data_IF_784031365885
#
_entry.id   IF_784031365885
#
_cell.length_a   1.000
_cell.length_b   1.000
_cell.length_c   1.000
_cell.angle_alpha   90.00
_cell.angle_beta   90.00
_cell.angle_gamma   90.00
#
_symmetry.space_group_name_H-M   'P 1'
#
loop_
_entity.id
_entity.type
_entity.pdbx_description
1 polymer ?
#
# COMPACT_ATOMS: atom_id res chain seq x y z
N UNK A 1 30.86 -14.47 4.54
CA UNK A 1 31.85 -16.00 4.19
C UNK A 1 32.98 -15.80 4.88
N UNK A 2 34.15 -15.16 4.66
CA UNK A 2 35.24 -15.38 5.54
C UNK A 2 35.39 -16.11 6.86
N UNK A 3 34.24 -15.37 7.88
CA UNK A 3 34.01 -15.79 9.66
C UNK A 3 33.35 -17.11 9.46
N UNK A 4 33.02 -18.28 8.41
CA UNK A 4 32.32 -19.02 8.60
C UNK A 4 33.55 -20.27 7.97
N UNK A 5 33.80 -19.62 7.06
CA UNK A 5 35.22 -20.61 6.13
C UNK A 5 36.31 -20.77 7.38
N UNK A 6 36.18 -20.26 8.32
CA UNK A 6 37.88 -20.36 9.43
C UNK A 6 37.30 -20.86 10.49
N UNK A 7 36.14 -20.99 10.59
CA UNK A 7 35.11 -21.93 11.47
C UNK A 7 34.79 -23.71 11.40
N UNK A 8 35.52 -24.20 10.01
CA UNK A 8 35.30 -25.04 9.54
C UNK A 8 36.33 -26.19 9.35
N UNK A 9 38.24 -25.51 10.29
CA UNK A 9 38.92 -25.94 10.04
C UNK A 9 39.73 -26.17 8.60
N UNK A 10 39.40 -25.97 7.29
CA UNK A 10 40.06 -25.86 6.54
C UNK A 10 40.69 -24.60 6.67
N UNK A 11 41.63 -24.45 6.80
CA UNK A 11 43.15 -23.55 6.52
C UNK A 11 44.08 -23.57 5.40
N UNK A 12 43.66 -24.73 4.76
CA UNK A 12 44.76 -24.88 3.85
C UNK A 12 43.98 -24.68 2.70
N UNK A 13 44.11 -23.69 1.82
CA UNK A 13 43.55 -23.08 0.60
C UNK A 13 44.84 -23.92 0.03
N UNK A 14 44.71 -24.44 -1.06
CA UNK A 14 45.86 -25.85 -2.10
C UNK A 14 46.27 -24.51 -3.12
N UNK A 15 47.93 -24.13 -3.31
CA UNK A 15 48.85 -23.21 -3.94
C UNK A 15 47.99 -22.81 -5.19
N UNK A 16 47.33 -23.56 -5.65
CA UNK A 16 46.17 -23.38 -7.30
C UNK A 16 45.32 -22.32 -7.18
N UNK A 17 44.76 -22.87 -5.96
CA UNK A 17 43.52 -22.11 -5.25
C UNK A 17 43.89 -20.60 -4.94
N UNK A 18 45.22 -20.18 -4.54
CA UNK A 18 45.59 -18.84 -3.85
C UNK A 18 46.10 -18.77 -5.20
N UNK A 19 46.96 -19.57 -6.09
CA UNK A 19 46.75 -18.41 -7.75
C UNK A 19 46.07 -17.69 -8.60
N UNK A 20 44.63 -18.74 -8.28
CA UNK A 20 43.54 -18.17 -9.44
C UNK A 20 42.93 -17.29 -8.36
N UNK A 21 43.05 -17.25 -6.67
CA UNK A 21 42.15 -15.98 -6.30
C UNK A 21 43.12 -14.66 -6.43
N UNK A 22 44.37 -14.86 -6.45
CA UNK A 22 45.13 -13.75 -6.95
C UNK A 22 44.66 -13.34 -8.65
N UNK A 23 44.48 -14.34 -9.32
CA UNK A 23 44.01 -13.62 -10.62
C UNK A 23 42.58 -13.29 -10.65
N UNK A 24 41.61 -13.52 -10.16
CA UNK A 24 40.50 -13.19 -10.04
C UNK A 24 40.96 -11.83 -9.53
N UNK A 25 41.37 -11.27 -8.27
CA UNK A 25 41.72 -10.51 -7.57
C UNK A 25 42.16 -8.81 -8.71
N UNK A 26 43.18 -10.11 -9.32
CA UNK A 26 43.78 -9.26 -10.65
C UNK A 26 42.88 -8.27 -11.35
N UNK A 27 42.18 -8.97 -11.99
CA UNK A 27 40.60 -9.36 -12.92
C UNK A 27 39.50 -8.10 -12.28
N UNK A 28 39.42 -8.10 -10.89
CA UNK A 28 38.68 -7.38 -10.29
C UNK A 28 38.75 -5.81 -10.29
N UNK A 29 40.16 -6.03 -10.04
CA UNK A 29 40.73 -4.08 -10.05
C UNK A 29 41.11 -3.82 -11.34
N UNK A 30 41.50 -4.30 -12.25
CA UNK A 30 41.86 -4.18 -13.67
C UNK A 30 40.34 -3.70 -15.14
N UNK A 31 39.92 -4.76 -14.92
CA UNK A 31 38.95 -5.01 -15.50
C UNK A 31 37.87 -3.87 -15.80
N UNK A 32 38.33 -2.33 -16.36
CA UNK A 32 37.22 -1.33 -16.64
C UNK A 32 35.99 -1.50 -17.93
N UNK A 33 35.03 -1.06 -17.95
CA UNK A 33 33.91 -0.68 -19.04
C UNK A 33 34.45 1.06 -18.85
N UNK A 34 33.71 0.95 -20.36
CA UNK A 34 33.44 2.36 -20.66
C UNK A 34 31.90 2.68 -21.20
N UNK A 35 31.45 3.49 -20.13
CA UNK A 35 29.72 3.79 -19.82
C UNK A 35 29.73 4.98 -19.85
N UNK A 36 29.40 5.97 -21.03
CA UNK A 36 28.80 7.20 -21.33
C UNK A 36 30.42 7.46 -21.60
N UNK A 37 31.13 7.03 -22.06
CA UNK A 37 32.42 7.89 -22.37
C UNK A 37 33.33 7.92 -21.38
N UNK A 38 32.92 7.38 -19.96
CA UNK A 38 34.07 7.31 -18.82
C UNK A 38 34.67 6.29 -18.74
N UNK A 39 35.86 5.76 -18.22
CA UNK A 39 36.31 4.59 -18.04
C UNK A 39 35.82 4.34 -16.43
N UNK A 40 35.32 3.49 -16.20
CA UNK A 40 34.75 2.76 -14.45
C UNK A 40 35.84 1.50 -14.68
N UNK A 41 36.02 1.04 -13.44
CA UNK A 41 36.37 -0.61 -12.82
C UNK A 41 34.99 -1.11 -12.95
N UNK A 42 35.08 -1.94 -13.70
CA UNK A 42 33.62 -3.09 -14.07
C UNK A 42 33.50 -3.49 -12.81
N UNK A 43 34.09 -3.82 -11.90
CA UNK A 43 33.90 -4.67 -10.55
C UNK A 43 33.65 -3.72 -9.15
N UNK A 44 33.79 -2.51 -9.25
CA UNK A 44 33.57 -1.01 -8.18
C UNK A 44 32.12 -0.90 -8.49
N UNK A 45 31.07 -2.48 -8.54
CA UNK A 45 29.84 -1.84 -8.17
C UNK A 45 29.49 -1.34 -6.40
N UNK A 46 29.16 -0.24 -5.92
CA UNK A 46 28.22 -0.32 -4.82
C UNK A 46 27.03 -0.13 -4.41
N UNK A 47 27.16 -1.34 -4.21
CA UNK A 47 25.91 -1.88 -3.94
C UNK A 47 25.86 -1.42 -2.09
N UNK A 48 24.48 0.10 -2.01
CA UNK A 48 24.37 0.99 -1.22
C UNK A 48 23.86 0.47 -0.35
N UNK A 49 22.50 -0.24 -0.58
CA UNK A 49 22.06 -1.15 0.38
C UNK A 49 22.26 -2.74 0.33
N UNK A 50 23.67 -3.08 0.03
CA UNK A 50 24.09 -4.48 -0.23
C UNK A 50 23.32 -5.15 -1.56
N UNK A 51 23.14 -6.70 -1.40
CA UNK A 51 22.82 -7.64 -2.66
C UNK A 51 21.70 -8.46 -1.75
N UNK A 52 20.67 -8.96 -2.66
CA UNK A 52 20.38 -10.06 -2.55
C UNK A 52 20.71 -10.93 -2.25
N UNK A 53 20.33 -12.76 -2.41
CA UNK A 53 21.10 -13.99 -1.69
C UNK A 53 21.00 -14.16 -3.20
N UNK A 54 20.62 -13.68 -3.99
CA UNK A 54 21.31 -13.49 -5.73
C UNK A 54 22.45 -12.84 -6.18
N UNK A 55 22.82 -11.99 -5.11
CA UNK A 55 24.14 -11.02 -5.60
C UNK A 55 23.00 -9.66 -6.54
N UNK A 56 21.70 -9.48 -6.14
CA UNK A 56 21.34 -8.08 -7.15
C UNK A 56 21.06 -7.16 -6.22
N UNK A 57 21.31 -6.12 -7.00
CA UNK A 57 21.20 -4.39 -6.19
C UNK A 57 19.87 -4.54 -5.34
N UNK A 58 19.78 -4.34 -4.05
CA UNK A 58 18.71 -3.68 -3.16
C UNK A 58 18.45 -2.49 -3.25
N UNK A 59 19.27 -1.42 -3.65
CA UNK A 59 18.67 -0.32 -3.35
C UNK A 59 17.70 -0.57 -4.96
N UNK A 60 17.94 -0.55 -6.17
CA UNK A 60 17.26 -0.30 -7.05
C UNK A 60 15.79 -0.96 -7.15
N UNK A 61 15.92 -2.19 -6.08
CA UNK A 61 14.42 -2.67 -6.16
C UNK A 61 13.78 -2.57 -5.26
N UNK A 62 14.45 -1.53 -4.54
CA UNK A 62 13.36 -1.42 -3.37
C UNK A 62 13.13 0.19 -4.21
N UNK A 63 14.13 1.00 -4.98
CA UNK A 63 13.44 2.01 -5.43
C UNK A 63 12.00 1.84 -7.05
N UNK A 64 12.46 0.93 -7.71
CA UNK A 64 11.65 -0.14 -8.31
C UNK A 64 10.11 -0.54 -7.93
N UNK A 65 10.35 -1.15 -6.86
CA UNK A 65 9.33 -1.70 -6.42
C UNK A 65 8.32 -0.65 -5.59
N UNK A 66 9.04 0.34 -4.65
CA UNK A 66 8.41 0.67 -4.01
C UNK A 66 7.33 2.32 -5.09
N UNK A 67 8.32 2.45 -5.95
CA UNK A 67 7.13 3.18 -6.84
C UNK A 67 6.01 2.60 -7.39
N UNK A 68 5.94 1.70 -7.80
CA UNK A 68 4.64 0.83 -7.57
C UNK A 68 3.66 0.64 -6.66
N UNK A 69 3.76 0.39 -5.75
CA UNK A 69 3.46 -0.16 -4.36
C UNK A 69 2.72 1.67 -3.96
N UNK A 70 3.80 2.42 -3.68
CA UNK A 70 3.42 3.94 -3.62
C UNK A 70 2.29 4.50 -4.71
N UNK A 71 2.58 4.30 -5.62
CA UNK A 71 1.52 5.26 -6.89
C UNK A 71 -0.08 4.57 -6.23
N UNK A 72 0.32 2.65 -6.57
CA UNK A 72 -1.15 1.68 -6.35
C UNK A 72 -1.72 2.17 -5.01
N UNK A 73 -1.12 2.26 -4.01
CA UNK A 73 -1.60 2.81 -2.50
C UNK A 73 -2.36 4.07 -2.34
N UNK A 74 -2.02 5.14 -3.09
CA UNK A 74 -2.24 6.46 -2.98
C UNK A 74 -3.74 6.23 -3.79
N UNK A 75 -3.83 5.59 -5.14
CA UNK A 75 -5.14 5.10 -5.90
C UNK A 75 -6.12 4.75 -5.30
N UNK A 76 -5.80 3.47 -4.81
CA UNK A 76 -6.68 2.52 -3.83
C UNK A 76 -7.18 3.20 -2.88
N UNK A 77 -6.34 4.11 -1.84
CA UNK A 77 -6.99 4.78 -0.89
C UNK A 77 -7.85 6.16 -1.53
N UNK A 78 -7.56 6.75 -2.77
CA UNK A 78 -8.43 7.57 -3.16
C UNK A 78 -9.87 6.87 -3.19
N UNK A 79 -9.78 5.82 -3.98
CA UNK A 79 -11.27 5.05 -4.46
C UNK A 79 -12.00 4.81 -3.09
N UNK A 80 -11.17 4.17 -2.30
CA UNK A 80 -10.96 3.59 -0.82
C UNK A 80 -12.60 4.99 -0.29
N UNK A 81 -11.43 6.07 -0.06
CA UNK A 81 -12.46 7.23 0.83
C UNK A 81 -13.71 7.55 -0.22
N UNK A 82 -13.08 7.64 -1.74
CA UNK A 82 -14.95 8.47 -2.63
C UNK A 82 -15.79 7.30 -2.06
N UNK A 83 -15.79 5.69 -2.59
CA UNK A 83 -16.28 4.82 -2.19
C UNK A 83 -17.19 5.11 -0.74
N UNK A 84 -16.42 5.30 0.40
CA UNK A 84 -16.52 4.71 1.22
C UNK A 84 -17.24 5.92 2.00
N UNK A 85 -17.13 7.36 1.60
CA UNK A 85 -17.59 8.59 1.82
C UNK A 85 -19.26 8.45 1.55
N UNK A 86 -19.40 8.24 -0.04
CA UNK A 86 -20.70 8.07 -0.56
C UNK A 86 -21.81 7.12 0.63
N UNK A 87 -21.35 6.16 0.18
CA UNK A 87 -21.89 4.73 1.18
C UNK A 87 -22.17 5.06 2.56
N UNK A 88 -20.83 5.41 3.22
CA UNK A 88 -21.16 5.63 4.47
C UNK A 88 -21.97 6.95 5.06
N UNK A 89 -22.21 7.79 4.03
CA UNK A 89 -22.67 9.17 3.93
C UNK A 89 -24.08 9.00 3.83
N UNK A 90 -24.65 8.02 3.03
CA UNK A 90 -26.15 7.62 2.60
C UNK A 90 -26.83 6.34 3.39
N UNK A 91 -25.94 5.67 4.16
CA UNK A 91 -26.15 5.43 5.21
C UNK A 91 -26.57 5.86 6.54
N UNK A 92 -25.37 6.56 6.67
CA UNK A 92 -25.65 7.48 8.20
C UNK A 92 -26.66 8.51 8.31
N UNK A 93 -26.78 8.84 7.60
CA UNK A 93 -28.01 9.99 7.11
C UNK A 93 -29.52 9.83 6.90
N UNK A 94 -29.72 8.55 6.25
CA UNK A 94 -30.97 7.79 5.72
C UNK A 94 -31.40 7.19 7.02
N UNK A 95 -30.89 6.45 7.84
CA UNK A 95 -31.03 5.71 9.22
C UNK A 95 -32.32 4.80 8.68
N UNK A 96 -32.70 4.37 9.94
CA UNK A 96 -33.49 3.17 9.99
C UNK A 96 -33.34 2.17 8.87
N UNK A 97 -34.44 1.46 7.72
CA UNK A 97 -34.13 0.29 7.31
C UNK A 97 -32.94 0.15 6.20
N UNK A 98 -32.42 1.45 5.58
CA UNK A 98 -31.81 1.62 4.37
C UNK A 98 -30.48 1.62 4.79
N UNK A 99 -30.27 2.29 6.53
CA UNK A 99 -28.94 2.19 7.13
C UNK A 99 -28.52 0.40 7.13
N UNK A 100 -29.38 -0.45 7.73
CA UNK A 100 -29.75 -1.71 8.32
C UNK A 100 -29.40 -2.30 7.44
N UNK A 101 -29.86 -2.07 6.31
CA UNK A 101 -29.59 -3.00 4.85
C UNK A 101 -28.32 -2.97 4.51
N UNK A 102 -27.73 -1.79 4.00
CA UNK A 102 -26.75 -1.06 3.47
C UNK A 102 -25.44 -1.67 4.33
N UNK A 103 -25.85 -1.28 5.95
CA UNK A 103 -24.57 -1.95 6.80
C UNK A 103 -24.62 -3.66 7.24
N UNK A 104 -25.71 -4.03 6.79
CA UNK A 104 -25.98 -6.13 6.80
C UNK A 104 -25.18 -6.14 5.63
N UNK A 105 -25.10 -5.55 4.73
CA UNK A 105 -24.01 -5.76 3.56
C UNK A 105 -22.59 -6.10 4.12
N UNK A 106 -22.08 -4.70 4.47
CA UNK A 106 -20.71 -4.07 5.10
C UNK A 106 -20.36 -5.31 6.14
N UNK A 107 -21.39 -5.57 7.19
CA UNK A 107 -20.87 -6.45 7.75
C UNK A 107 -20.84 -8.07 7.60
N UNK A 108 -21.50 -8.45 6.54
CA UNK A 108 -21.30 -9.67 5.97
C UNK A 108 -20.24 -10.10 5.47
N UNK A 109 -19.81 -9.00 4.70
CA UNK A 109 -18.50 -9.01 4.15
C UNK A 109 -17.62 -9.09 5.24
N UNK A 110 -17.42 -8.43 6.68
CA UNK A 110 -16.88 -8.27 7.60
C UNK A 110 -17.01 -10.02 8.09
N UNK A 111 -17.78 -10.74 8.05
CA UNK A 111 -18.20 -11.95 8.65
C UNK A 111 -16.89 -13.05 7.73
N UNK A 112 -16.10 -11.95 6.72
CA UNK A 112 -14.86 -12.90 6.38
C UNK A 112 -13.73 -12.99 6.76
N UNK A 113 -12.86 -13.25 6.96
CA UNK A 113 -11.69 -12.80 7.45
C UNK A 113 -11.02 -12.16 6.24
N UNK A 114 -10.47 -10.87 6.70
CA UNK A 114 -9.97 -10.11 4.99
C UNK A 114 -9.14 -10.49 4.14
N UNK A 115 -8.09 -11.52 4.54
CA UNK A 115 -7.16 -12.19 3.66
C UNK A 115 -8.24 -12.90 2.42
N UNK A 116 -9.07 -13.68 3.05
CA UNK A 116 -9.94 -14.53 2.00
C UNK A 116 -10.49 -13.65 1.09
N UNK A 117 -11.50 -12.26 1.65
CA UNK A 117 -12.22 -11.80 0.73
C UNK A 117 -10.84 -11.06 -0.63
N UNK A 118 -9.54 -10.65 -0.12
CA UNK A 118 -8.64 -10.09 -1.04
C UNK A 118 -8.55 -11.55 -1.99
N UNK A 119 -8.20 -12.10 -1.84
CA UNK A 119 -8.23 -13.95 -2.47
C UNK A 119 -9.20 -14.37 -3.46
N UNK A 120 -10.10 -13.93 -2.68
CA UNK A 120 -11.53 -14.58 -3.60
C UNK A 120 -11.75 -13.08 -4.63
N UNK A 121 -11.50 -11.97 -4.35
CA UNK A 121 -11.69 -10.73 -5.54
C UNK A 121 -10.36 -11.30 -6.50
N UNK A 122 -9.03 -11.19 -5.97
CA UNK A 122 -8.18 -11.73 -6.71
C UNK A 122 -8.44 -12.85 -7.81
N UNK A 123 -8.87 -13.92 -7.37
CA UNK A 123 -9.31 -15.04 -7.95
C UNK A 123 -10.53 -15.14 -9.44
N UNK A 124 -11.16 -14.38 -8.86
CA UNK A 124 -11.86 -12.99 -10.01
C UNK A 124 -11.43 -12.21 -10.97
N UNK A 125 -10.87 -11.47 -10.91
CA UNK A 125 -9.68 -10.67 -11.49
C UNK A 125 -8.75 -10.79 -12.25
N UNK A 126 -8.34 -12.10 -11.42
CA UNK A 126 -6.90 -12.52 -13.15
C UNK A 126 -5.78 -12.10 -11.83
N UNK A 127 -4.69 -13.42 -12.33
CA UNK A 127 -3.20 -13.03 -12.02
C UNK A 127 -2.44 -11.62 -12.59
N UNK A 128 -1.99 -11.15 -11.87
CA UNK A 128 -1.02 -9.72 -12.00
C UNK A 128 -1.20 -8.69 -10.45
N UNK A 129 -0.17 -8.44 -10.34
CA UNK A 129 0.55 -7.70 -9.25
C UNK A 129 -0.58 -6.03 -9.56
N UNK A 130 -1.33 -5.69 -10.36
CA UNK A 130 -2.01 -4.45 -10.76
C UNK A 130 -3.18 -5.34 -10.32
N UNK A 131 -3.69 -6.40 -10.33
CA UNK A 131 -5.17 -6.89 -9.79
C UNK A 131 -4.97 -7.57 -8.24
N UNK A 132 -3.86 -7.90 -8.09
CA UNK A 132 -3.78 -8.21 -6.55
C UNK A 132 -4.25 -6.77 -5.45
N UNK A 133 -3.48 -5.66 -6.15
CA UNK A 133 -3.57 -4.32 -5.55
C UNK A 133 -5.03 -4.13 -5.83
N UNK A 134 -5.53 -4.56 -6.77
CA UNK A 134 -6.84 -3.28 -7.06
C UNK A 134 -8.04 -4.14 -6.38
N UNK A 135 -7.67 -5.28 -5.94
CA UNK A 135 -8.00 -6.39 -4.88
C UNK A 135 -8.78 -5.90 -3.74
N UNK A 136 -7.11 -5.30 -3.21
CA UNK A 136 -6.79 -4.87 -1.84
C UNK A 136 -7.74 -3.34 -1.89
N UNK A 137 -7.65 -2.57 -2.62
CA UNK A 137 -8.47 -1.43 -2.64
C UNK A 137 -9.70 -1.50 -2.71
N UNK A 138 -10.39 -2.41 -3.40
CA UNK A 138 -12.32 -2.52 -3.29
C UNK A 138 -12.51 -3.24 -2.27
N UNK A 139 -11.83 -3.77 -1.41
CA UNK A 139 -12.12 -4.29 0.07
C UNK A 139 -11.70 -2.97 1.07
N UNK A 140 -11.33 -2.30 0.47
CA UNK A 140 -10.83 -1.04 1.90
C UNK A 140 -11.49 -0.09 2.24
N UNK A 141 -12.83 -0.18 1.61
CA UNK A 141 -13.53 1.09 1.60
C UNK A 141 -14.59 0.54 2.61
N UNK A 142 -14.81 -1.00 2.62
CA UNK A 142 -16.01 -1.30 3.86
C UNK A 142 -16.15 -0.83 5.11
N UNK A 143 -14.10 -0.16 5.66
CA UNK A 143 -13.92 0.27 6.67
C UNK A 143 -13.78 2.11 6.86
N UNK A 144 -13.87 2.41 6.17
CA UNK A 144 -14.63 3.83 5.63
C UNK A 144 -15.88 4.45 5.29
N UNK A 145 -16.56 3.26 5.15
CA UNK A 145 -18.06 3.47 5.33
C UNK A 145 -18.54 3.31 6.24
N UNK A 146 -18.05 3.11 7.15
CA UNK A 146 -18.60 2.36 8.74
C UNK A 146 -17.81 3.51 9.67
N UNK A 147 -16.60 4.25 9.36
CA UNK A 147 -16.30 5.24 9.97
C UNK A 147 -16.89 6.77 9.75
N UNK A 148 -17.02 6.90 8.47
CA UNK A 148 -18.17 7.88 7.82
C UNK A 148 -19.07 7.72 8.01
N UNK A 149 -19.76 6.79 8.23
CA UNK A 149 -21.06 6.34 8.59
C UNK A 149 -21.20 7.08 10.48
N UNK A 150 -20.33 6.50 11.09
CA UNK A 150 -20.54 7.09 12.72
C UNK A 150 -20.18 8.41 12.75
N UNK A 151 -19.32 9.06 11.98
CA UNK A 151 -19.73 10.77 11.80
C UNK A 151 -20.44 10.67 11.17
N UNK A 152 -21.34 10.79 10.25
CA UNK A 152 -22.80 11.43 9.84
C UNK A 152 -24.08 11.05 10.89
N UNK A 153 -23.89 9.96 11.57
CA UNK A 153 -25.02 9.84 12.52
C UNK A 153 -24.36 10.60 13.51
N UNK A 154 -23.37 11.03 14.07
CA UNK A 154 -23.53 11.76 15.07
C UNK A 154 -23.15 13.42 14.97
N UNK A 155 -23.02 14.03 13.57
CA UNK A 155 -23.49 15.15 13.15
C UNK A 155 -24.87 15.39 12.30
N UNK A 156 -25.81 14.60 12.31
CA UNK A 156 -26.65 14.64 11.74
C UNK A 156 -27.68 15.03 12.48
N UNK A 157 -28.11 15.35 13.68
CA UNK A 157 -28.60 15.64 14.66
C UNK A 157 -28.32 16.91 15.07
N UNK A 158 -27.05 17.87 14.63
CA UNK A 158 -26.48 18.97 15.02
C UNK A 158 -27.42 19.97 14.72
N UNK A 159 -27.46 20.96 15.59
CA UNK A 159 -28.38 22.32 15.13
C UNK A 159 -28.49 22.96 14.42
N UNK A 160 -26.95 23.19 13.09
CA UNK A 160 -26.82 23.45 12.24
C UNK A 160 -27.31 22.99 10.59
N UNK A 161 -27.55 21.23 10.79
CA UNK A 161 -28.66 20.45 10.04
C UNK A 161 -29.58 20.88 10.35
N UNK A 162 -30.63 20.85 11.76
CA UNK A 162 -31.93 21.13 11.50
C UNK A 162 -32.26 22.66 11.14
N UNK A 163 -31.56 23.94 11.36
CA UNK A 163 -31.50 24.95 10.90
C UNK A 163 -31.57 24.70 9.09
N UNK A 164 -30.72 24.49 8.46
CA UNK A 164 -30.32 23.58 7.27
C UNK A 164 -31.77 23.45 6.77
N UNK A 165 -31.93 22.33 7.15
CA UNK A 165 -33.48 21.47 7.00
C UNK A 165 -34.59 22.37 6.80
N UNK A 166 -34.93 23.69 7.82
CA UNK A 166 -35.64 24.21 8.47
C UNK A 166 -36.09 25.19 7.36
N UNK A 167 -34.67 25.52 6.36
CA UNK A 167 -34.49 26.08 4.95
C UNK A 167 -34.71 25.65 4.11
N UNK A 168 -35.34 24.12 4.03
CA UNK A 168 -35.74 23.64 3.02
C UNK A 168 -34.24 22.80 2.39
N UNK A 169 -33.71 22.89 2.75
CA UNK A 169 -32.26 22.53 1.97
C UNK A 169 -32.75 20.76 1.85
N UNK A 170 -32.04 20.07 1.08
CA UNK A 170 -32.27 18.57 0.13
C UNK A 170 -30.96 18.21 0.91
N UNK A 171 -31.62 16.85 0.50
CA UNK A 171 -30.97 15.68 1.79
C UNK A 171 -28.96 15.44 1.04
N UNK A 172 -29.36 15.25 -0.03
CA UNK A 172 -28.05 15.42 -0.73
C UNK A 172 -27.09 16.69 -0.52
N UNK A 173 -27.56 17.69 -0.92
CA UNK A 173 -27.41 19.50 -0.52
C UNK A 173 -26.72 19.32 1.35
N UNK A 174 -27.67 18.70 2.59
CA UNK A 174 -26.96 18.69 3.53
C UNK A 174 -25.43 17.87 3.74
N UNK A 175 -25.89 16.48 3.02
CA UNK A 175 -24.54 15.80 3.04
C UNK A 175 -23.35 16.27 2.12
N UNK A 176 -23.64 16.79 1.35
CA UNK A 176 -21.85 17.52 0.36
C UNK A 176 -21.86 18.61 1.18
N UNK A 177 -22.45 19.50 1.36
CA UNK A 177 -21.87 20.91 1.52
C UNK A 177 -21.79 21.15 3.21
N UNK A 178 -22.35 20.37 4.11
CA UNK A 178 -22.41 20.16 5.45
C UNK A 178 -21.84 18.95 6.25
N UNK A 179 -22.31 17.76 6.15
CA UNK A 179 -21.83 16.61 6.56
C UNK A 179 -20.83 16.50 6.72
N UNK A 180 -20.17 15.86 4.56
CA UNK A 180 -19.20 15.07 4.51
C UNK A 180 -17.95 16.52 5.06
N UNK A 181 -18.00 17.76 4.31
CA UNK A 181 -17.35 18.84 5.03
C UNK A 181 -16.55 18.88 6.32
N UNK A 182 -17.77 18.85 7.33
CA UNK A 182 -17.32 18.54 8.96
C UNK A 182 -16.82 17.58 9.01
N UNK A 183 -16.65 16.23 8.48
CA UNK A 183 -16.23 14.78 8.82
C UNK A 183 -14.78 14.66 7.98
N UNK A 184 -14.29 15.49 6.67
CA UNK A 184 -13.43 15.41 6.62
C UNK A 184 -12.21 15.15 7.40
N UNK A 185 -11.71 15.79 8.48
CA UNK A 185 -10.59 15.90 9.73
C UNK A 185 -10.71 14.11 10.40
N UNK A 186 -11.43 13.35 10.21
CA UNK A 186 -11.37 12.25 10.67
C UNK A 186 -11.25 11.41 9.78
N UNK A 187 -11.77 11.82 8.58
CA UNK A 187 -11.55 11.04 7.63
C UNK A 187 -9.94 10.82 7.12
N UNK A 188 -9.37 12.04 6.93
CA UNK A 188 -7.70 12.12 6.63
C UNK A 188 -7.11 11.80 7.48
N UNK A 189 -7.18 11.64 8.99
CA UNK A 189 -6.97 11.42 9.82
C UNK A 189 -6.63 9.77 9.69
N UNK A 190 -8.10 9.05 9.41
CA UNK A 190 -8.22 7.30 9.02
C UNK A 190 -7.55 6.94 7.49
N UNK A 191 -7.59 8.00 6.87
CA UNK A 191 -6.66 8.09 5.91
C UNK A 191 -5.39 7.27 5.61
N UNK A 192 -4.38 8.71 6.35
CA UNK A 192 -3.27 8.46 6.49
C UNK A 192 -3.11 7.53 7.24
N UNK A 193 -3.34 6.50 8.67
CA UNK A 193 -3.36 5.60 9.20
C UNK A 193 -3.03 4.43 8.50
N UNK A 194 -3.75 4.34 7.16
CA UNK A 194 -4.23 3.42 6.38
C UNK A 194 -3.11 2.79 5.39
N UNK A 195 -2.72 3.78 4.67
CA UNK A 195 -1.47 4.18 3.53
C UNK A 195 -0.37 3.12 4.54
N UNK A 196 0.16 2.15 4.28
CA UNK A 196 0.84 1.78 4.94
C UNK A 196 2.78 1.72 4.18
#
# INVERSE_FOLDING_TARGET
MWKMAKKLGNSDISDDNKATLADMRYRLNTETQIIKGKEVLIHHRVYILGTDDLGRDLLARIIYGGQISIAVGIVATIVSILIGIIFGSVSGFAGGTTDFLMMRFVDIMYGLPYMFLVIIFKAIAGDGMINFFTALAAVSWLTTARVVRGQVMSLKNSVFVEAAQSMGASSARIIARHLVPNSLGIIIVFATLRVP
#
